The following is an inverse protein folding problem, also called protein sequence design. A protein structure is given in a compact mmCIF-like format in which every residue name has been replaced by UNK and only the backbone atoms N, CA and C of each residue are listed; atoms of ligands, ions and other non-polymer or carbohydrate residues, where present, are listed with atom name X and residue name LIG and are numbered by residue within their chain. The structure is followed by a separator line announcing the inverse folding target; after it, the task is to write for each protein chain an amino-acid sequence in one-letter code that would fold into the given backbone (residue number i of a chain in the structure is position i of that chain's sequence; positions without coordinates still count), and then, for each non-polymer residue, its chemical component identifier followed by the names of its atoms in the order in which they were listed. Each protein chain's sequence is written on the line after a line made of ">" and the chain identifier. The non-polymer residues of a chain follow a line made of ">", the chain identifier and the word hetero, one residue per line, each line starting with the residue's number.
data_IF_350263764603
#
_entry.id   IF_350263764603
#
_cell.length_a   1.000
_cell.length_b   1.000
_cell.length_c   1.000
_cell.angle_alpha   90.00
_cell.angle_beta   90.00
_cell.angle_gamma   90.00
#
_symmetry.space_group_name_H-M   'P 1'
#
loop_
_entity.id
_entity.type
_entity.pdbx_description
1 polymer ?
#
# COMPACT_ATOMS: atom_id res chain seq x y z
N UNK A 1 -18.96 19.67 -23.86
CA UNK A 1 -19.38 18.54 -22.92
C UNK A 1 -18.22 18.89 -21.69
N UNK A 2 -18.82 19.99 -20.89
CA UNK A 2 -17.49 20.16 -19.55
C UNK A 2 -17.16 19.26 -18.75
N UNK A 3 -15.63 19.28 -18.66
CA UNK A 3 -15.22 17.91 -17.61
C UNK A 3 -15.16 19.30 -16.38
N UNK A 4 -16.10 18.81 -15.80
CA UNK A 4 -15.91 19.02 -14.44
C UNK A 4 -14.34 18.54 -13.67
N UNK A 5 -13.63 19.79 -13.53
CA UNK A 5 -12.27 19.56 -12.85
C UNK A 5 -12.59 19.12 -11.20
N UNK A 6 -12.73 17.38 -11.33
CA UNK A 6 -12.67 16.36 -10.09
C UNK A 6 -11.25 17.08 -9.41
N UNK A 7 -11.37 17.80 -8.10
CA UNK A 7 -10.11 18.00 -7.35
C UNK A 7 -9.61 16.38 -7.05
N UNK A 8 -8.09 15.97 -7.37
CA UNK A 8 -7.80 14.85 -7.82
C UNK A 8 -7.23 14.44 -6.61
N UNK A 9 -6.67 14.12 -5.30
CA UNK A 9 -5.75 14.10 -4.72
C UNK A 9 -4.81 12.90 -4.67
N UNK A 10 -3.45 13.37 -5.23
CA UNK A 10 -2.36 12.22 -5.52
C UNK A 10 -1.75 12.09 -4.37
N UNK A 11 -1.32 10.33 -4.17
CA UNK A 11 -0.30 9.88 -3.29
C UNK A 11 0.38 8.67 -4.02
N UNK A 12 1.80 8.61 -3.47
CA UNK A 12 2.27 7.63 -3.91
C UNK A 12 2.99 6.35 -2.19
N UNK A 13 2.50 5.35 -2.57
CA UNK A 13 2.85 4.14 -1.39
C UNK A 13 3.82 3.54 -2.08
N UNK A 14 5.02 2.91 -1.42
CA UNK A 14 6.12 2.08 -1.42
C UNK A 14 6.50 1.06 -0.92
N UNK A 15 6.21 -0.49 -1.32
CA UNK A 15 6.66 -1.47 -0.58
C UNK A 15 7.43 -2.28 -0.76
N UNK A 16 9.20 -2.69 -0.29
CA UNK A 16 10.13 -3.64 -1.23
C UNK A 16 10.26 -2.83 -3.00
N UNK A 17 10.10 -3.23 -3.41
CA UNK A 17 10.00 -3.37 -5.12
C UNK A 17 8.57 -2.74 -5.71
N UNK A 18 7.34 -2.71 -5.15
CA UNK A 18 6.23 -2.47 -5.33
C UNK A 18 5.87 -0.75 -5.67
N UNK A 19 5.41 -0.17 -6.18
CA UNK A 19 4.85 1.14 -6.33
C UNK A 19 3.78 1.31 -6.76
N UNK A 20 2.86 2.36 -5.72
CA UNK A 20 1.29 2.69 -5.78
C UNK A 20 1.22 3.68 -6.00
N UNK A 21 1.17 4.25 -7.18
CA UNK A 21 -0.02 6.03 -7.70
C UNK A 21 -1.16 5.66 -6.92
N UNK A 22 -1.96 6.40 -6.18
CA UNK A 22 -3.52 6.32 -5.81
C UNK A 22 -3.39 7.91 -6.00
N UNK A 23 -5.18 7.94 -6.58
CA UNK A 23 -5.75 8.73 -7.04
C UNK A 23 -6.68 8.56 -6.00
N UNK A 24 -7.64 9.56 -5.42
CA UNK A 24 -8.38 10.06 -4.36
C UNK A 24 -9.27 10.94 -4.88
N UNK A 25 -10.49 10.76 -5.04
CA UNK A 25 -11.95 11.52 -5.21
C UNK A 25 -13.31 11.02 -4.38
N UNK A 26 -13.60 12.24 -3.90
CA UNK A 26 -14.66 12.11 -3.21
C UNK A 26 -16.01 11.55 -4.15
N UNK A 27 -16.60 9.95 -4.02
CA UNK A 27 -17.60 9.86 -4.53
C UNK A 27 -17.86 8.46 -3.98
N UNK A 28 -18.17 7.23 -4.82
CA UNK A 28 -19.09 6.02 -3.96
C UNK A 28 -18.37 5.13 -3.90
N UNK A 29 -17.11 5.13 -3.10
CA UNK A 29 -16.58 4.03 -2.11
C UNK A 29 -15.98 3.13 -3.13
N UNK A 30 -15.86 3.51 -4.53
CA UNK A 30 -14.85 2.76 -5.17
C UNK A 30 -13.70 2.58 -5.19
N UNK A 31 -13.25 1.49 -5.47
CA UNK A 31 -11.85 0.92 -5.16
C UNK A 31 -11.38 0.00 -6.39
N UNK A 32 -10.94 0.47 -7.60
CA UNK A 32 -9.92 0.08 -8.34
C UNK A 32 -8.54 0.46 -8.72
N UNK A 33 -8.04 -0.92 -9.08
CA UNK A 33 -6.87 -1.13 -9.30
C UNK A 33 -5.86 -1.63 -11.16
N UNK A 34 -5.60 -1.22 -11.49
CA UNK A 34 -5.15 -1.07 -12.54
C UNK A 34 -6.11 -1.43 -13.76
N UNK A 35 -7.09 -0.56 -13.47
CA UNK A 35 -8.86 -1.24 -14.62
C UNK A 35 -9.68 -2.00 -13.90
N UNK A 36 -9.26 -2.84 -12.77
CA UNK A 36 -10.27 -4.01 -12.94
C UNK A 36 -10.61 -3.78 -10.74
N UNK A 37 -11.61 -4.46 -10.67
CA UNK A 37 -12.02 -4.23 -9.02
C UNK A 37 -11.20 -4.61 -8.29
N UNK A 38 -11.10 -4.23 -6.55
CA UNK A 38 -9.90 -4.62 -5.59
C UNK A 38 -10.11 -5.87 -5.44
N UNK A 39 -11.89 -6.08 -5.60
CA UNK A 39 -11.96 -7.71 -5.12
C UNK A 39 -11.66 -8.78 -5.82
N UNK A 40 -11.78 -8.52 -7.50
CA UNK A 40 -10.86 -9.05 -7.94
C UNK A 40 -9.62 -9.48 -9.04
N UNK A 41 -8.65 -8.62 -7.98
CA UNK A 41 -7.49 -7.77 -8.15
C UNK A 41 -6.90 -8.83 -6.48
N UNK A 42 -7.22 -8.56 -5.30
CA UNK A 42 -6.91 -9.56 -4.24
C UNK A 42 -8.00 -10.70 -3.89
N UNK A 43 -7.55 -11.82 -4.39
CA UNK A 43 -8.55 -13.05 -3.90
C UNK A 43 -8.01 -13.23 -2.14
N UNK A 44 -9.34 -13.12 -1.10
CA UNK A 44 -9.44 -13.94 0.09
C UNK A 44 -9.53 -12.72 1.09
N UNK A 45 -9.91 -13.70 1.90
CA UNK A 45 -10.64 -12.58 3.18
C UNK A 45 -9.94 -11.75 3.90
N UNK A 46 -8.94 -11.87 4.17
CA UNK A 46 -7.55 -11.50 4.59
C UNK A 46 -7.20 -10.06 3.81
N UNK A 47 -6.99 -9.67 2.53
CA UNK A 47 -6.73 -8.85 2.00
C UNK A 47 -8.02 -8.25 1.85
N UNK A 48 -9.25 -8.06 2.05
CA UNK A 48 -9.83 -7.48 1.88
C UNK A 48 -10.12 -6.43 3.35
N UNK A 49 -9.93 -7.06 4.26
CA UNK A 49 -9.78 -6.50 5.69
C UNK A 49 -8.59 -5.65 5.50
N UNK A 50 -7.51 -5.73 5.02
CA UNK A 50 -6.67 -4.88 5.08
C UNK A 50 -6.32 -3.37 4.54
N UNK A 51 -7.23 -3.59 3.29
CA UNK A 51 -7.36 -2.61 2.24
C UNK A 51 -8.23 -2.20 2.86
N UNK A 52 -9.59 -1.89 3.52
CA UNK A 52 -10.46 -1.47 4.24
C UNK A 52 -9.73 -0.63 5.63
N UNK A 53 -9.41 -1.47 6.32
CA UNK A 53 -8.79 -0.96 7.38
C UNK A 53 -8.07 0.38 7.77
N UNK A 54 -7.78 1.27 6.65
CA UNK A 54 -6.88 2.56 7.02
C UNK A 54 -8.90 3.73 6.61
N UNK A 55 -9.53 3.27 5.81
CA UNK A 55 -10.98 3.66 6.02
C UNK A 55 -11.83 3.78 7.46
N UNK A 56 -11.84 2.56 7.66
CA UNK A 56 -12.81 2.33 9.40
C UNK A 56 -12.06 3.36 9.99
N UNK A 57 -10.17 3.34 10.31
CA UNK A 57 -9.73 4.40 11.60
C UNK A 57 -10.33 5.57 11.23
N UNK A 58 -10.40 6.52 9.82
CA UNK A 58 -10.86 7.40 9.67
C UNK A 58 -12.89 7.68 9.57
N UNK A 59 -13.49 6.53 9.73
CA UNK A 59 -14.70 6.95 9.58
C UNK A 59 -14.99 7.11 8.13
N UNK A 60 -14.90 6.70 7.12
CA UNK A 60 -14.61 7.48 5.79
C UNK A 60 -14.62 6.34 5.05
N UNK A 61 -15.90 5.45 5.39
CA UNK A 61 -15.92 4.10 4.73
C UNK A 61 -17.17 5.14 3.58
N UNK A 62 -16.59 4.33 2.17
CA UNK A 62 -17.99 4.97 1.20
C UNK A 62 -17.70 5.85 0.58
N UNK A 63 -17.05 7.17 1.18
CA UNK A 63 -16.69 8.47 1.03
C UNK A 63 -16.04 8.92 0.04
N UNK A 64 -14.97 7.75 -0.25
CA UNK A 64 -14.20 7.85 -1.59
C UNK A 64 -14.00 7.52 -2.51
N UNK A 65 -14.16 8.04 -3.84
CA UNK A 65 -13.58 7.08 -4.85
C UNK A 65 -11.83 6.84 -5.32
N UNK A 66 -11.78 5.54 -5.19
CA UNK A 66 -10.13 5.12 -5.40
C UNK A 66 -9.73 4.72 -6.70
N UNK A 67 -8.60 5.30 -7.29
CA UNK A 67 -7.93 4.99 -8.43
C UNK A 67 -6.53 4.66 -7.92
N UNK A 68 -5.40 3.06 -8.19
CA UNK A 68 -4.82 2.82 -8.14
C UNK A 68 -4.08 2.57 -9.47
N UNK A 69 -3.36 2.69 -10.11
CA UNK A 69 -1.75 1.87 -11.04
C UNK A 69 -0.53 1.70 -10.33
N UNK A 70 -0.55 0.27 -10.35
CA UNK A 70 0.16 -0.50 -9.26
C UNK A 70 1.55 -0.82 -10.11
N UNK A 71 3.18 -1.55 -9.94
CA UNK A 71 3.94 -1.81 -10.44
C UNK A 71 4.78 -2.57 -9.83
N UNK A 72 5.11 -3.66 -10.45
CA UNK A 72 6.49 -4.37 -9.15
C UNK A 72 5.78 -4.93 -8.00
N UNK A 73 6.76 -5.80 -7.61
CA UNK A 73 6.72 -6.89 -6.04
C UNK A 73 5.88 -7.64 -6.42
N UNK A 74 4.85 -8.19 -5.28
CA UNK A 74 4.33 -9.78 -5.29
C UNK A 74 2.58 -9.08 -4.45
N UNK A 75 1.68 -9.81 -4.58
CA UNK A 75 0.39 -9.02 -3.79
C UNK A 75 0.78 -8.78 -2.74
N UNK A 76 1.08 -9.30 -1.15
CA UNK A 76 1.37 -8.63 -0.48
C UNK A 76 2.22 -7.48 -0.57
N UNK A 77 2.82 -7.17 -1.22
CA UNK A 77 3.71 -5.83 -1.07
C UNK A 77 3.36 -4.54 -2.06
N UNK A 78 2.44 -5.27 -2.95
CA UNK A 78 1.41 -4.43 -3.66
C UNK A 78 0.20 -3.85 -2.87
N UNK A 79 -0.52 -4.34 -1.94
CA UNK A 79 -1.23 -4.32 -0.62
C UNK A 79 -1.18 -2.90 0.64
N UNK A 80 0.17 -3.32 0.94
CA UNK A 80 0.86 -2.20 1.53
C UNK A 80 1.18 -1.35 0.90
N UNK A 81 1.45 -1.65 0.01
CA UNK A 81 1.90 0.17 -0.82
C UNK A 81 0.31 0.69 -1.41
N UNK A 82 -0.31 0.06 -1.56
CA UNK A 82 -1.47 0.95 -1.78
C UNK A 82 -1.97 1.06 0.07
N UNK A 83 -2.33 0.37 0.66
CA UNK A 83 -2.55 1.18 2.08
C UNK A 83 -1.64 2.63 2.51
N UNK A 84 -0.33 2.25 2.03
CA UNK A 84 0.41 3.57 2.68
C UNK A 84 -0.09 4.85 1.38
N UNK A 85 -0.63 4.30 0.37
CA UNK A 85 -0.58 5.50 -0.70
C UNK A 85 -2.18 5.83 -0.58
N UNK A 86 -3.00 5.33 0.18
CA UNK A 86 -4.52 5.47 0.44
C UNK A 86 -4.39 6.45 1.96
N UNK A 87 -3.61 5.96 2.71
CA UNK A 87 -3.22 6.82 4.01
C UNK A 87 -2.83 8.30 3.55
N UNK A 88 -2.08 8.08 2.92
CA UNK A 88 -1.08 9.20 2.67
C UNK A 88 -2.41 10.30 1.59
N UNK A 89 -3.03 9.79 1.18
CA UNK A 89 -3.94 10.49 0.66
C UNK A 89 -4.69 11.60 0.91
N UNK A 90 -5.45 10.70 2.14
CA UNK A 90 -6.35 10.93 3.21
C UNK A 90 -5.80 12.10 4.11
N UNK A 91 -4.65 12.11 4.15
CA UNK A 91 -4.00 12.86 4.84
C UNK A 91 -3.76 14.02 4.37
N UNK A 92 -3.80 14.23 2.74
CA UNK A 92 -3.74 15.32 1.89
C UNK A 92 -5.05 16.04 2.03
N UNK A 93 -6.34 14.84 1.70
CA UNK A 93 -7.74 15.44 2.34
C UNK A 93 -8.10 16.09 3.43
N UNK A 94 -8.01 15.70 4.47
CA UNK A 94 -8.17 16.34 5.72
C UNK A 94 -7.22 16.10 6.87
N UNK A 95 -6.47 17.04 7.14
CA UNK A 95 -5.15 16.67 7.90
C UNK A 95 -5.31 16.17 10.03
N UNK A 96 -6.75 16.43 9.87
CA UNK A 96 -7.28 15.74 10.97
C UNK A 96 -6.93 14.23 11.16
N UNK A 97 -7.09 13.32 10.21
CA UNK A 97 -6.91 12.12 9.88
C UNK A 97 -5.63 11.83 10.71
N UNK A 98 -4.41 12.50 10.41
CA UNK A 98 -2.78 12.52 10.65
C UNK A 98 -2.82 11.35 12.12
N UNK A 99 -3.38 12.45 12.96
CA UNK A 99 -3.39 12.22 14.38
C UNK A 99 -3.43 10.47 14.29
N UNK A 100 -4.86 9.68 14.49
CA UNK A 100 -5.64 8.66 13.77
C UNK A 100 -4.86 7.58 13.43
N UNK A 101 -4.08 7.83 11.66
CA UNK A 101 -3.17 6.61 11.09
C UNK A 101 -2.15 6.86 11.47
N UNK A 102 -1.40 7.90 12.23
CA UNK A 102 -0.04 7.53 12.83
C UNK A 102 0.08 6.71 13.86
N UNK A 103 -1.08 6.80 14.56
CA UNK A 103 -1.65 5.61 15.92
C UNK A 103 -1.57 4.62 15.27
N UNK A 104 -2.00 4.33 14.50
CA UNK A 104 -2.32 2.52 13.72
C UNK A 104 -1.20 2.94 12.85
N UNK A 105 -0.42 3.40 12.60
CA UNK A 105 1.17 3.02 12.11
C UNK A 105 0.78 2.97 10.64
N UNK A 106 -0.26 3.26 9.64
CA UNK A 106 -0.23 3.66 8.25
C UNK A 106 0.15 4.39 7.63
N UNK A 107 1.01 5.47 8.46
CA UNK A 107 1.64 6.73 7.96
C UNK A 107 3.45 6.12 7.17
N UNK A 108 4.01 4.87 8.09
CA UNK A 108 5.24 4.73 8.30
C UNK A 108 5.55 3.92 7.29
N UNK A 109 6.35 4.16 6.04
CA UNK A 109 6.81 3.17 5.44
C UNK A 109 7.81 1.80 5.88
N UNK A 110 7.13 0.83 6.22
CA UNK A 110 8.11 -0.69 6.53
C UNK A 110 9.18 -0.60 4.88
N UNK A 111 10.25 -0.19 5.77
CA UNK A 111 12.23 -0.48 5.21
C UNK A 111 12.44 -1.39 5.02
N UNK A 112 12.17 -2.69 5.26
CA UNK A 112 12.57 -3.61 5.87
C UNK A 112 12.67 -4.14 3.89
N UNK A 113 14.12 -4.20 3.34
CA UNK A 113 14.46 -4.98 1.80
C UNK A 113 15.00 -6.37 2.16
N UNK A 114 14.61 -7.17 1.47
CA UNK A 114 15.66 -8.41 0.58
C UNK A 114 17.36 -8.00 1.03
N UNK A 115 17.81 -8.81 2.35
CA UNK A 115 19.33 -8.47 2.05
C UNK A 115 19.61 -9.13 1.07
N UNK A 116 20.94 -8.60 0.32
CA UNK A 116 21.65 -9.21 -1.05
C UNK A 116 22.29 -10.25 -0.50
N UNK A 117 22.32 -11.25 -1.22
CA UNK A 117 23.42 -12.45 -0.57
C UNK A 117 24.70 -12.17 -0.47
N UNK A 118 25.64 -12.36 0.35
CA UNK A 118 27.02 -11.76 0.12
C UNK A 118 28.22 -12.95 -0.18
N UNK A 119 29.47 -12.73 -0.40
CA UNK A 119 30.30 -14.03 -1.10
C UNK A 119 30.76 -14.65 0.42
N UNK A 120 31.13 -15.93 -0.04
CA UNK A 120 31.22 -16.86 1.54
C UNK A 120 30.05 -17.13 2.10
N UNK A 121 28.95 -17.33 1.93
CA UNK A 121 27.44 -17.56 2.62
C UNK A 121 27.17 -18.87 1.99
N UNK A 122 26.07 -19.82 2.49
CA UNK A 122 25.82 -20.82 1.92
C UNK A 122 24.45 -21.08 1.60
N UNK A 123 24.37 -19.94 0.28
CA UNK A 123 23.44 -19.61 -0.35
C UNK A 123 22.19 -18.40 -0.21
N UNK A 124 22.21 -18.14 1.37
CA UNK A 124 20.95 -17.20 1.71
C UNK A 124 22.25 -16.06 2.74
N UNK A 125 21.52 -14.96 2.80
CA UNK A 125 21.90 -13.72 3.07
C UNK A 125 22.93 -13.57 4.12
N UNK A 126 22.46 -14.40 5.29
CA UNK A 126 23.39 -14.69 6.62
C UNK A 126 23.21 -16.34 6.94
N UNK A 127 23.03 -17.32 5.88
CA UNK A 127 23.54 -18.48 6.52
C UNK A 127 24.91 -18.94 5.86
N UNK A 128 25.38 -18.96 7.06
CA UNK A 128 27.12 -19.82 7.69
C UNK A 128 27.10 -20.86 7.05
N UNK A 129 28.42 -21.61 6.07
CA UNK A 129 28.78 -22.32 5.41
C UNK A 129 28.88 -23.37 7.26
N UNK A 130 28.63 -24.77 6.95
CA UNK A 130 29.46 -25.11 8.18
C UNK A 130 30.39 -25.73 7.95
N UNK A 131 31.97 -25.47 8.47
CA UNK A 131 32.81 -25.68 8.54
C UNK A 131 33.22 -26.65 9.93
N UNK A 132 33.90 -28.13 9.20
CA UNK A 132 34.75 -28.97 10.15
C UNK A 132 35.47 -27.88 11.02
N UNK A 133 35.47 -28.32 11.93
CA UNK A 133 36.92 -27.96 12.64
C UNK A 133 37.61 -29.35 13.38
N UNK A 134 38.84 -29.62 12.56
CA UNK A 134 39.55 -30.70 12.41
C UNK A 134 40.69 -30.05 13.24
#
# INVERSE_FOLDING_TARGET
>A
METKEKSTISAVGRRKEAVARVRLMSGKGQITINGKLVEEYFLGPIFQKMYHRPFEVTDSLGKYTVSVKIKGGGARSQLEAIILGIARALVKSDEKFKTALRKEGFLTRDARVKERRKYGHAGKARAKKQSPKR
#
